data_IF_508505475991
#
_entry.id   IF_508505475991
#
_cell.length_a   1.000
_cell.length_b   1.000
_cell.length_c   1.000
_cell.angle_alpha   90.00
_cell.angle_beta   90.00
_cell.angle_gamma   90.00
#
_symmetry.space_group_name_H-M   'P 1'
#
loop_
_entity.id
_entity.type
_entity.pdbx_description
1 polymer ?
#
# COMPACT_ATOMS: atom_id res chain seq x y z
N UNK A 1 -8.90 8.07 21.06
CA UNK A 1 -8.79 8.29 19.29
C UNK A 1 -8.71 6.74 18.88
N UNK A 2 -9.17 6.36 18.08
CA UNK A 2 -9.31 4.76 17.45
C UNK A 2 -9.17 5.13 16.23
N UNK A 3 -8.62 4.32 15.38
CA UNK A 3 -8.44 4.59 13.83
C UNK A 3 -8.59 2.72 13.45
N UNK A 4 -8.89 2.74 12.07
CA UNK A 4 -8.83 1.34 11.68
C UNK A 4 -7.49 1.34 10.57
N UNK A 5 -7.38 0.17 10.70
CA UNK A 5 -6.41 -0.28 9.09
C UNK A 5 -6.48 -2.00 8.76
N UNK A 6 -6.74 -1.32 7.58
CA UNK A 6 -7.86 -2.77 6.63
C UNK A 6 -6.89 -2.33 5.38
N UNK A 7 -6.50 -4.10 5.27
CA UNK A 7 -6.10 -4.79 4.00
C UNK A 7 -6.48 -5.16 3.20
N UNK A 8 -7.14 -5.08 2.16
CA UNK A 8 -7.70 -5.37 1.07
C UNK A 8 -6.98 -5.95 -0.51
N UNK A 9 -7.44 -7.53 -0.41
CA UNK A 9 -7.20 -8.56 -1.18
C UNK A 9 -8.12 -8.40 -2.79
N UNK A 10 -7.80 -9.57 -3.22
CA UNK A 10 -8.55 -9.88 -4.53
C UNK A 10 -9.84 -10.05 -4.72
N UNK A 11 -10.41 -10.86 -3.47
CA UNK A 11 -11.44 -11.18 -3.70
C UNK A 11 -13.12 -9.71 -1.87
N UNK A 12 -12.17 -8.49 -1.99
CA UNK A 12 -12.96 -7.81 -1.38
C UNK A 12 -13.88 -7.21 -2.10
N UNK A 13 -15.13 -7.09 -1.45
CA UNK A 13 -16.73 -6.68 -2.43
C UNK A 13 -16.36 -5.62 -1.78
N UNK A 14 -16.72 -4.34 -2.62
CA UNK A 14 -16.94 -3.20 -2.46
C UNK A 14 -17.90 -2.38 -1.48
N UNK A 15 -18.87 -3.43 -2.18
CA UNK A 15 -20.49 -3.60 -0.95
C UNK A 15 -20.39 -3.67 0.37
N UNK A 16 -19.78 -4.68 0.60
CA UNK A 16 -19.33 -5.48 2.11
C UNK A 16 -18.70 -4.09 2.94
N UNK A 17 -17.52 -3.47 2.00
CA UNK A 17 -16.56 -2.17 2.36
C UNK A 17 -17.35 -1.00 2.61
N UNK A 18 -18.42 -0.88 1.65
CA UNK A 18 -19.20 0.47 2.00
C UNK A 18 -20.27 0.35 3.47
N UNK A 19 -20.76 -0.79 3.64
CA UNK A 19 -21.73 -1.18 4.83
C UNK A 19 -20.60 -1.13 6.20
N UNK A 20 -19.40 -1.55 5.88
CA UNK A 20 -18.13 -1.56 7.07
C UNK A 20 -18.06 -0.36 7.53
N UNK A 21 -17.87 0.56 5.96
CA UNK A 21 -16.95 2.19 6.64
C UNK A 21 -18.34 3.18 7.11
N UNK A 22 -19.74 2.95 6.86
CA UNK A 22 -21.13 3.34 7.37
C UNK A 22 -20.60 3.01 8.85
N UNK A 23 -20.59 1.89 9.12
CA UNK A 23 -21.01 1.30 10.87
C UNK A 23 -19.93 2.07 10.97
N UNK A 24 -18.68 2.08 11.04
CA UNK A 24 -17.11 2.12 11.65
C UNK A 24 -17.60 4.03 11.62
N UNK A 25 -18.29 4.75 10.96
CA UNK A 25 -19.21 6.19 11.34
C UNK A 25 -19.74 6.67 12.05
N UNK A 26 -20.79 5.20 12.39
CA UNK A 26 -21.65 5.86 13.41
C UNK A 26 -21.27 5.16 14.95
N UNK A 27 -20.20 4.33 14.50
CA UNK A 27 -19.19 4.08 15.88
C UNK A 27 -18.54 5.17 16.63
N UNK A 28 -17.90 6.31 15.88
CA UNK A 28 -17.29 7.20 16.29
C UNK A 28 -16.02 7.15 15.57
N UNK A 29 -15.31 6.39 14.73
CA UNK A 29 -14.14 6.40 14.53
C UNK A 29 -13.77 7.10 14.12
N UNK A 30 -12.46 7.85 14.35
CA UNK A 30 -12.07 8.92 13.85
C UNK A 30 -11.34 8.90 12.56
N UNK A 31 -11.25 8.14 11.95
CA UNK A 31 -10.85 7.21 10.33
C UNK A 31 -10.15 6.20 10.19
N UNK A 32 -10.11 6.00 8.99
CA UNK A 32 -9.80 4.44 8.73
C UNK A 32 -8.58 4.74 7.82
N UNK A 33 -7.68 3.61 7.29
CA UNK A 33 -6.97 3.15 6.24
C UNK A 33 -7.32 2.45 6.07
N UNK A 34 -7.19 2.46 4.33
CA UNK A 34 -6.94 1.07 3.05
C UNK A 34 -6.18 0.85 2.61
N UNK A 35 -5.58 -0.16 2.32
CA UNK A 35 -4.37 -0.93 1.37
C UNK A 35 -4.55 -1.52 0.42
N UNK A 36 -4.23 -1.60 -0.34
CA UNK A 36 -4.47 -2.99 -1.01
C UNK A 36 -3.37 -4.25 -0.66
N UNK A 37 -3.70 -5.05 -0.23
CA UNK A 37 -2.50 -6.75 -0.51
C UNK A 37 -2.06 -6.88 -1.45
N UNK A 38 -0.52 -6.63 -1.13
CA UNK A 38 0.47 -7.00 -2.33
C UNK A 38 1.26 -8.03 -2.46
N UNK A 39 1.25 -8.93 -3.26
CA UNK A 39 1.81 -9.64 -3.22
C UNK A 39 3.68 -10.15 -3.44
N UNK A 40 4.23 -9.89 -1.67
CA UNK A 40 5.84 -9.95 -2.08
C UNK A 40 6.47 -11.45 -1.89
N UNK A 41 7.43 -11.79 -1.96
CA UNK A 41 7.94 -13.11 -1.94
C UNK A 41 8.17 -13.72 -0.73
N UNK A 42 7.75 -12.93 0.48
CA UNK A 42 7.88 -13.41 1.80
C UNK A 42 6.28 -13.88 2.16
N UNK A 43 5.38 -13.26 1.22
CA UNK A 43 3.81 -13.45 1.76
C UNK A 43 3.94 -15.14 1.99
N UNK A 44 2.84 -15.78 2.68
CA UNK A 44 2.79 -16.98 2.94
C UNK A 44 1.70 -17.27 1.83
N UNK A 45 1.18 -16.40 1.31
CA UNK A 45 -0.11 -16.50 0.82
C UNK A 45 -0.31 -15.92 -0.96
N UNK A 46 0.21 -16.34 -2.00
CA UNK A 46 0.29 -15.81 -3.24
C UNK A 46 -0.93 -15.45 -4.14
N UNK A 47 -1.74 -16.52 -3.67
CA UNK A 47 -3.07 -16.76 -4.64
C UNK A 47 -3.91 -15.77 -4.71
N UNK A 48 -3.76 -14.98 -4.02
CA UNK A 48 -4.84 -14.08 -2.92
C UNK A 48 -4.42 -12.47 -2.92
N UNK A 49 -3.52 -12.09 -3.30
CA UNK A 49 -2.69 -10.61 -4.07
C UNK A 49 -3.57 -9.88 -4.99
N UNK A 50 -3.37 -8.78 -5.14
CA UNK A 50 -3.95 -7.82 -6.39
C UNK A 50 -2.91 -7.32 -7.10
N UNK A 51 -2.79 -7.73 -8.72
CA UNK A 51 -2.23 -7.08 -9.16
C UNK A 51 -2.24 -5.26 -9.46
N UNK A 52 -1.46 -4.66 -9.78
CA UNK A 52 -1.84 -3.17 -10.01
C UNK A 52 -3.46 -2.58 -10.85
N UNK A 53 -3.42 -2.79 -11.82
CA UNK A 53 -4.18 -3.01 -12.72
C UNK A 53 -5.26 -3.44 -11.26
N UNK A 54 -5.59 -4.66 -10.84
CA UNK A 54 -6.35 -5.28 -10.51
C UNK A 54 -6.62 -4.13 -8.92
N UNK A 55 -5.97 -3.65 -8.17
CA UNK A 55 -5.88 -2.79 -7.12
C UNK A 55 -6.41 -1.74 -7.76
N UNK A 56 -6.18 -1.29 -9.07
CA UNK A 56 -7.11 0.22 -9.48
C UNK A 56 -8.62 0.11 -9.88
N UNK A 57 -8.97 -0.88 -10.42
CA UNK A 57 -10.28 -1.70 -10.82
C UNK A 57 -11.17 -1.79 -9.15
N UNK A 58 -10.84 -2.66 -8.24
CA UNK A 58 -11.15 -2.78 -6.75
C UNK A 58 -11.39 -1.03 -6.33
N UNK A 59 -10.22 -0.55 -6.21
CA UNK A 59 -10.41 0.79 -5.32
C UNK A 59 -10.99 2.22 -6.06
N UNK A 60 -11.07 1.68 -7.34
CA UNK A 60 -12.65 2.57 -7.94
C UNK A 60 -13.54 1.94 -7.65
N UNK A 61 -13.97 0.74 -7.85
CA UNK A 61 -15.38 0.70 -7.46
C UNK A 61 -15.74 0.74 -5.55
N UNK A 62 -14.62 1.20 -5.09
CA UNK A 62 -14.67 1.19 -3.47
C UNK A 62 -14.66 2.86 -3.15
N UNK A 63 -14.08 3.29 -3.85
CA UNK A 63 -14.05 4.93 -3.40
C UNK A 63 -14.40 6.15 -4.48
N UNK A 64 -14.64 5.69 -6.02
CA UNK A 64 -15.60 6.75 -6.87
C UNK A 64 -16.12 7.36 -6.35
N UNK A 65 -16.51 8.54 -5.81
CA UNK A 65 -17.76 9.17 -5.21
C UNK A 65 -18.14 8.80 -4.03
N UNK A 66 -17.08 8.16 -3.47
CA UNK A 66 -17.01 8.08 -1.58
C UNK A 66 -17.80 9.32 -0.80
N UNK A 67 -18.30 8.66 -0.18
CA UNK A 67 -19.48 9.42 0.54
C UNK A 67 -18.26 10.99 1.62
N UNK A 68 -18.95 11.79 2.10
CA UNK A 68 -18.41 13.15 2.77
C UNK A 68 -18.21 12.61 3.97
N UNK A 69 -18.65 11.74 4.43
CA UNK A 69 -18.92 11.27 5.79
C UNK A 69 -17.97 10.66 6.45
N UNK A 70 -17.42 9.57 5.11
CA UNK A 70 -16.23 8.64 5.14
C UNK A 70 -14.69 9.28 5.67
N UNK A 71 -14.17 9.33 6.85
CA UNK A 71 -13.14 10.11 7.16
C UNK A 71 -11.59 8.97 6.85
N UNK A 72 -11.10 9.35 6.14
CA UNK A 72 -9.59 8.78 5.69
C UNK A 72 -8.70 9.33 6.67
N UNK A 73 -7.77 8.44 6.94
CA UNK A 73 -6.48 9.08 7.72
C UNK A 73 -5.10 9.09 6.63
N UNK A 74 -5.35 8.90 5.54
CA UNK A 74 -4.60 9.01 4.25
C UNK A 74 -4.84 10.27 3.55
N UNK A 75 -3.64 10.91 2.86
CA UNK A 75 -3.03 11.29 1.90
C UNK A 75 -4.09 11.59 0.53
N UNK A 76 -5.46 12.60 0.26
CA UNK A 76 -6.06 12.10 -0.64
C UNK A 76 -5.33 12.23 -1.80
N UNK A 77 -4.14 12.33 -2.16
CA UNK A 77 -3.28 12.23 -3.52
C UNK A 77 -2.78 10.62 -3.60
N UNK A 78 -2.80 9.94 -2.32
CA UNK A 78 -2.56 8.46 -2.08
C UNK A 78 -3.77 8.08 -2.51
N UNK A 79 -5.10 8.18 -1.95
CA UNK A 79 -6.68 7.71 -2.38
C UNK A 79 -6.76 7.82 -3.86
N UNK A 80 -6.69 8.82 -4.37
CA UNK A 80 -6.51 9.11 -5.79
C UNK A 80 -5.47 8.36 -6.72
N UNK A 81 -4.05 7.85 -5.99
CA UNK A 81 -3.02 7.04 -7.12
C UNK A 81 -3.58 5.59 -7.03
N UNK A 82 -4.55 5.14 -5.91
CA UNK A 82 -5.20 3.98 -5.62
C UNK A 82 -6.37 3.57 -6.71
N UNK A 83 -6.81 4.74 -7.28
CA UNK A 83 -7.90 4.70 -8.19
C UNK A 83 -7.18 5.47 -9.53
N UNK A 84 -5.75 4.81 -9.83
CA UNK A 84 -5.16 5.14 -10.93
C UNK A 84 -5.90 6.52 -11.41
N UNK A 85 -5.76 7.66 -10.42
CA UNK A 85 -5.96 9.36 -10.83
C UNK A 85 -4.82 10.26 -10.78
N UNK A 86 -4.09 9.46 -10.04
CA UNK A 86 -2.44 10.45 -9.36
C UNK A 86 -1.65 8.84 -10.52
N UNK A 87 -0.13 9.44 -10.41
CA UNK A 87 0.99 8.81 -10.32
C UNK A 87 1.78 8.60 -9.28
N UNK A 88 2.62 8.00 -8.42
CA UNK A 88 3.34 8.45 -7.34
C UNK A 88 4.85 7.02 -7.81
N UNK A 89 5.72 7.38 -7.24
CA UNK A 89 6.66 6.46 -6.74
C UNK A 89 7.06 6.22 -6.15
N UNK A 90 7.28 5.28 -5.44
CA UNK A 90 7.88 4.78 -3.95
C UNK A 90 8.68 5.55 -3.57
N UNK A 91 8.39 5.97 -1.92
CA UNK A 91 9.61 6.34 -0.94
C UNK A 91 9.87 5.62 0.04
N UNK A 92 9.99 4.39 -0.21
CA UNK A 92 10.48 3.08 0.56
C UNK A 92 11.32 3.73 2.13
N UNK A 93 12.06 4.48 2.28
CA UNK A 93 12.77 4.86 2.90
C UNK A 93 11.74 6.07 4.27
N UNK A 94 10.64 6.31 3.59
CA UNK A 94 9.66 7.02 4.10
C UNK A 94 9.21 6.50 5.54
N UNK A 95 8.95 5.45 5.22
CA UNK A 95 8.54 4.62 6.88
C UNK A 95 9.78 3.13 7.12
N UNK A 96 10.39 3.70 7.60
CA UNK A 96 11.56 2.69 8.08
C UNK A 96 11.16 1.58 9.29
N UNK A 97 11.83 0.30 8.63
CA UNK A 97 11.53 -0.38 10.21
C UNK A 97 12.70 -0.84 10.43
N UNK A 98 12.94 -0.66 11.84
CA UNK A 98 13.55 -0.97 13.21
C UNK A 98 12.89 -2.17 14.00
N UNK A 99 13.89 -3.32 14.04
CA UNK A 99 13.42 -4.46 14.31
C UNK A 99 14.50 -4.96 15.57
N UNK A 100 14.51 -6.17 16.27
CA UNK A 100 15.66 -6.82 16.99
C UNK A 100 17.17 -6.87 15.91
N UNK A 101 17.02 -6.87 15.12
CA UNK A 101 18.07 -7.11 13.93
C UNK A 101 18.77 -5.63 13.28
N UNK A 102 17.69 -4.96 14.30
CA UNK A 102 18.48 -3.52 13.20
C UNK A 102 17.31 -2.40 12.49
N UNK A 103 18.09 -1.73 11.80
CA UNK A 103 17.10 -1.10 10.64
C UNK A 103 17.15 -1.90 9.25
N UNK A 104 15.86 -2.19 8.96
CA UNK A 104 15.47 -3.42 7.89
C UNK A 104 15.63 -2.84 6.21
N UNK A 105 16.88 -3.23 5.56
CA UNK A 105 16.97 -2.90 4.08
C UNK A 105 15.91 -3.89 3.11
N UNK A 106 15.69 -2.94 1.77
CA UNK A 106 15.18 -2.13 1.99
C UNK A 106 13.97 -1.78 2.79
N UNK A 107 12.98 -1.81 2.83
CA UNK A 107 11.57 -1.86 3.42
C UNK A 107 11.04 -2.85 4.32
N UNK A 108 10.32 -2.77 4.96
CA UNK A 108 9.79 -3.73 5.87
C UNK A 108 9.18 -5.06 5.35
N UNK A 109 8.74 -5.05 3.93
CA UNK A 109 7.78 -5.93 3.33
C UNK A 109 8.97 -6.70 2.28
N UNK A 110 10.47 -6.24 1.86
CA UNK A 110 11.33 -7.15 1.51
C UNK A 110 12.46 -7.57 2.30
N UNK A 111 12.67 -6.97 3.12
CA UNK A 111 13.63 -7.63 4.17
C UNK A 111 15.03 -8.69 3.72
N UNK A 112 15.93 -7.44 2.65
CA UNK A 112 17.12 -8.13 2.19
C UNK A 112 18.01 -7.73 2.88
N UNK A 113 18.49 -7.31 4.33
CA UNK A 113 19.27 -7.28 5.09
C UNK A 113 18.85 -6.22 6.70
N UNK A 114 20.08 -6.30 7.08
CA UNK A 114 20.06 -4.92 8.25
C UNK A 114 21.00 -4.29 8.33
N UNK A 115 20.66 -3.11 8.42
CA UNK A 115 21.73 -1.73 8.82
C UNK A 115 21.54 -1.55 10.37
N UNK A 116 22.93 -1.25 11.02
CA UNK A 116 23.44 -0.90 12.72
C UNK A 116 22.68 0.30 13.04
N UNK A 117 22.60 1.23 12.18
CA UNK A 117 22.03 2.55 11.90
C UNK A 117 21.59 3.54 10.84
N UNK A 118 20.78 3.98 11.09
CA UNK A 118 19.36 4.89 9.92
C UNK A 118 20.58 5.36 9.18
N UNK A 119 21.73 6.18 9.22
CA UNK A 119 22.55 6.47 8.31
C UNK A 119 22.93 5.43 7.30
N UNK A 120 23.81 4.11 8.00
CA UNK A 120 23.85 2.70 7.47
C UNK A 120 23.08 2.60 6.21
N UNK A 121 21.35 2.44 6.70
CA UNK A 121 20.36 2.15 6.08
C UNK A 121 20.27 3.32 4.46
N UNK A 122 20.39 4.42 5.19
CA UNK A 122 20.44 5.39 3.86
C UNK A 122 21.71 5.47 3.09
N UNK A 123 22.76 5.13 3.57
CA UNK A 123 24.24 5.40 2.60
C UNK A 123 24.30 3.95 1.79
N UNK A 124 24.34 2.19 2.48
CA UNK A 124 24.52 1.37 2.15
C UNK A 124 23.08 0.48 1.01
N UNK A 125 22.18 1.29 0.98
CA UNK A 125 20.52 0.63 0.41
C UNK A 125 20.97 1.52 -0.85
N UNK A 126 20.87 0.63 -2.29
CA UNK A 126 21.00 0.89 -3.38
C UNK A 126 19.52 1.49 -4.13
N UNK A 127 18.93 2.29 -3.55
CA UNK A 127 17.40 2.83 -3.63
C UNK A 127 16.99 2.93 -5.11
N UNK A 128 18.06 3.39 -5.91
CA UNK A 128 17.19 3.32 -6.89
C UNK A 128 17.12 1.68 -8.10
N UNK A 129 17.53 1.04 -7.38
CA UNK A 129 16.83 -0.54 -7.36
C UNK A 129 15.58 -1.30 -6.89
N UNK A 130 14.61 0.30 -5.84
CA UNK A 130 13.82 -0.34 -5.54
C UNK A 130 12.46 0.85 -5.74
N UNK A 131 11.16 0.26 -6.22
CA UNK A 131 10.37 1.34 -6.56
C UNK A 131 9.98 0.73 -8.04
N UNK A 132 8.54 0.79 -8.33
CA UNK A 132 8.31 0.80 -9.92
C UNK A 132 8.88 1.22 -11.12
N UNK A 133 9.27 1.97 -11.03
CA UNK A 133 10.15 2.61 -11.80
C UNK A 133 11.36 2.04 -12.19
N UNK A 134 11.72 1.30 -11.35
CA UNK A 134 13.31 0.39 -11.01
C UNK A 134 13.60 -0.41 -11.92
N UNK A 135 12.31 -1.09 -12.37
CA UNK A 135 11.95 -2.81 -13.15
C UNK A 135 12.54 -3.53 -12.39
N UNK A 136 12.47 -3.24 -10.76
CA UNK A 136 12.56 -4.15 -10.08
C UNK A 136 11.32 -5.35 -9.61
N UNK A 137 11.27 -6.57 -10.05
CA UNK A 137 10.05 -7.16 -10.16
C UNK A 137 9.12 -7.15 -8.89
N UNK A 138 10.02 -7.32 -7.96
CA UNK A 138 9.54 -7.01 -6.30
C UNK A 138 8.82 -6.04 -6.13
N UNK A 139 8.65 -4.59 -7.15
CA UNK A 139 8.15 -3.79 -6.71
C UNK A 139 7.27 -3.38 -8.19
N UNK A 140 6.61 -4.16 -8.76
CA UNK A 140 6.12 -4.02 -10.15
C UNK A 140 4.84 -3.50 -9.50
N UNK A 141 4.13 -3.97 -8.58
CA UNK A 141 2.08 -4.44 -8.31
C UNK A 141 2.58 -3.69 -7.09
N UNK A 142 3.70 -2.75 -6.57
CA UNK A 142 3.14 -3.00 -4.96
C UNK A 142 2.71 -1.25 -5.06
N UNK A 143 1.50 -0.93 -4.32
CA UNK A 143 0.80 0.19 -3.89
C UNK A 143 0.30 0.19 -2.38
N UNK A 144 1.33 -0.33 -1.54
CA UNK A 144 1.36 -0.16 -0.65
C UNK A 144 1.16 1.18 0.60
N UNK A 145 0.11 1.48 1.54
CA UNK A 145 0.01 2.63 2.19
C UNK A 145 1.49 3.27 2.50
N UNK A 146 2.50 2.38 3.21
CA UNK A 146 4.23 3.24 4.27
C UNK A 146 4.81 3.59 3.02
N UNK A 147 5.19 3.01 1.44
CA UNK A 147 5.76 3.19 0.64
C UNK A 147 5.30 4.74 -0.18
N UNK A 148 3.82 4.85 -0.35
CA UNK A 148 3.04 5.49 -0.96
C UNK A 148 2.70 6.84 -0.44
N UNK A 149 2.17 6.89 0.55
CA UNK A 149 1.70 7.66 1.63
C UNK A 149 3.41 9.17 1.63
N UNK A 150 4.43 8.56 2.18
CA UNK A 150 5.51 9.60 2.05
C UNK A 150 5.59 10.06 0.78
N UNK A 151 5.64 9.53 -0.64
CA UNK A 151 5.28 10.05 -1.79
C UNK A 151 4.07 11.28 -2.07
N UNK A 152 2.78 10.60 -1.61
CA UNK A 152 1.96 11.41 -1.25
C UNK A 152 2.13 13.19 -0.93
N UNK A 153 2.12 13.00 0.43
CA UNK A 153 2.65 14.16 0.89
C UNK A 153 3.47 14.78 0.27
N UNK A 154 4.94 14.43 0.13
CA UNK A 154 5.98 14.89 -0.87
C UNK A 154 5.24 15.74 -2.16
N UNK A 155 3.83 14.99 -2.97
CA UNK A 155 3.81 15.51 -3.87
C UNK A 155 2.85 16.52 -3.92
N UNK A 156 1.78 16.08 -2.93
CA UNK A 156 1.11 17.47 -2.53
C UNK A 156 1.29 18.93 -2.00
N UNK A 157 2.45 18.78 -1.32
CA UNK A 157 3.31 20.50 -1.08
C UNK A 157 4.48 20.60 -1.52
N UNK A 158 5.15 19.52 -2.74
CA UNK A 158 6.26 20.00 -3.59
C UNK A 158 6.01 19.90 -4.98
N UNK A 159 4.24 19.93 -5.44
CA UNK A 159 3.85 20.53 -6.65
C UNK A 159 2.31 21.52 -6.40
N UNK A 160 2.45 22.48 -7.61
CA UNK A 160 1.34 22.89 -7.93
C UNK A 160 0.31 22.49 -8.09
N UNK A 161 0.54 20.96 -8.72
CA UNK A 161 -0.99 20.55 -9.13
C UNK A 161 -1.24 19.48 -8.20
N UNK A 162 -0.10 19.24 -7.45
CA UNK A 162 -0.85 18.35 -6.41
C UNK A 162 -2.08 19.20 -5.26
N UNK A 163 -1.34 19.94 -4.23
CA UNK A 163 -1.89 21.31 -3.90
C UNK A 163 -3.30 21.70 -4.55
N UNK A 164 -3.28 22.14 -5.47
CA UNK A 164 -4.40 22.27 -6.09
C UNK A 164 -5.77 20.95 -6.28
N UNK A 165 -5.21 20.24 -6.74
CA UNK A 165 -6.15 18.77 -6.54
C UNK A 165 -6.24 18.03 -5.17
N UNK A 166 -5.67 18.16 -3.92
CA UNK A 166 -5.90 18.38 -2.66
C UNK A 166 -6.97 19.18 -2.84
N UNK A 167 -6.61 20.88 -2.54
CA UNK A 167 -7.51 21.81 -2.35
C UNK A 167 -8.94 21.30 -2.86
N UNK A 168 -8.82 20.71 -3.67
CA UNK A 168 -10.35 20.35 -5.16
C UNK A 168 -10.86 19.54 -4.08
N UNK A 169 -10.20 18.24 -3.94
CA UNK A 169 -11.02 17.25 -3.56
C UNK A 169 -11.68 17.32 -1.78
N UNK A 170 -11.02 18.57 -1.33
CA UNK A 170 -11.87 18.86 0.27
C UNK A 170 -12.72 19.76 -0.25
N UNK A 171 -12.70 20.28 -0.88
CA UNK A 171 -14.03 21.65 -1.29
C UNK A 171 -15.37 20.63 -1.61
N UNK A 172 -14.77 20.16 -3.11
CA UNK A 172 -15.90 19.01 -3.82
C UNK A 172 -16.06 18.01 -3.63
N UNK A 173 -15.36 16.82 -2.94
CA UNK A 173 -15.00 15.57 -2.63
C UNK A 173 -14.84 15.02 -3.93
N UNK A 174 -14.59 13.79 -3.53
CA UNK A 174 -14.11 12.70 -4.79
C UNK A 174 -15.29 12.25 -5.05
N UNK A 175 -15.17 12.89 -6.65
CA UNK A 175 -15.97 12.83 -7.80
C UNK A 175 -16.06 11.63 -8.49
N UNK A 176 -17.14 11.10 -9.07
CA UNK A 176 -17.32 9.64 -9.58
C UNK A 176 -16.78 10.52 -11.31
N UNK A 177 -16.17 8.96 -11.26
CA UNK A 177 -15.54 9.32 -12.91
C UNK A 177 -16.25 8.39 -13.73
N UNK A 178 -16.92 8.18 -15.28
CA UNK A 178 -17.48 7.45 -15.48
C UNK A 178 -16.43 6.89 -16.82
N UNK A 179 -15.41 6.03 -16.41
CA UNK A 179 -14.75 5.25 -17.33
C UNK A 179 -14.41 4.43 -17.36
N UNK A 180 -14.06 3.66 -17.76
CA UNK A 180 -13.78 1.75 -18.54
C UNK A 180 -13.09 1.52 -17.18
N UNK A 181 -13.60 0.48 -16.56
CA UNK A 181 -12.75 -0.14 -15.86
C UNK A 181 -10.95 -0.69 -15.98
N UNK A 182 -9.97 -0.69 -15.27
CA UNK A 182 -8.60 -0.98 -15.38
C UNK A 182 -8.85 -2.57 -15.59
N UNK A 183 -8.96 -2.85 -16.81
CA UNK A 183 -9.01 -4.38 -17.55
C UNK A 183 -7.53 -5.25 -16.68
N UNK A 184 -8.19 -6.58 -16.46
CA UNK A 184 -7.52 -7.27 -15.36
C UNK A 184 -6.03 -7.34 -16.20
N UNK A 185 -4.83 -7.34 -15.73
CA UNK A 185 -3.60 -7.80 -16.71
C UNK A 185 -3.61 -9.49 -16.72
N UNK A 186 -3.08 -10.01 -18.00
CA UNK A 186 -2.97 -11.22 -18.46
C UNK A 186 -2.32 -11.91 -17.43
N UNK A 187 -2.55 -13.03 -16.84
CA UNK A 187 -1.74 -13.34 -16.15
C UNK A 187 -0.31 -14.00 -16.09
N UNK A 188 -0.15 -13.31 -15.16
CA UNK A 188 1.73 -13.33 -15.60
C UNK A 188 2.32 -14.55 -15.06
N UNK A 189 2.53 -15.09 -15.82
CA UNK A 189 3.84 -16.68 -15.14
C UNK A 189 4.08 -16.02 -13.73
N UNK A 190 3.20 -16.78 -12.99
CA UNK A 190 4.07 -16.91 -11.60
C UNK A 190 5.77 -16.97 -11.26
N UNK A 191 6.44 -16.01 -10.87
CA UNK A 191 7.44 -16.17 -10.68
C UNK A 191 7.92 -17.42 -10.71
N UNK A 192 9.15 -18.32 -11.29
CA UNK A 192 9.72 -19.53 -10.49
C UNK A 192 10.28 -19.14 -8.85
N UNK A 193 9.24 -19.03 -7.99
CA UNK A 193 9.95 -19.00 -6.77
C UNK A 193 10.23 -20.52 -6.39
N UNK A 194 11.80 -20.53 -6.00
CA UNK A 194 12.08 -21.02 -5.43
C UNK A 194 11.87 -22.06 -4.00
N UNK A 195 10.97 -23.29 -3.98
CA UNK A 195 10.63 -23.34 -2.48
C UNK A 195 11.13 -22.95 -1.65
N UNK A 196 10.86 -22.21 -0.64
CA UNK A 196 11.24 -22.18 1.01
C UNK A 196 12.18 -23.25 1.32
N UNK A 197 12.91 -23.63 1.42
CA UNK A 197 14.04 -24.50 2.32
C UNK A 197 13.13 -24.41 3.51
N UNK A 198 12.63 -25.45 3.97
CA UNK A 198 11.70 -25.72 5.41
C UNK A 198 13.09 -25.97 6.56
N UNK A 199 13.21 -24.53 6.98
CA UNK A 199 14.31 -24.87 8.23
C UNK A 199 13.49 -25.49 9.27
N UNK A 200 13.85 -26.19 9.94
CA UNK A 200 13.19 -27.00 11.15
C UNK A 200 13.05 -25.85 11.90
N UNK A 201 11.80 -26.29 12.48
CA UNK A 201 10.98 -25.47 13.73
C UNK A 201 11.99 -25.98 14.71
N UNK A 202 11.93 -24.70 15.60
CA UNK A 202 13.14 -24.94 16.62
C UNK A 202 11.98 -25.34 17.77
N UNK A 203 11.54 -26.21 18.35
CA UNK A 203 11.28 -26.32 19.35
C UNK A 203 11.59 -25.94 20.86
N UNK A 204 10.74 -24.92 20.73
CA UNK A 204 11.11 -24.11 22.00
C UNK A 204 10.46 -24.58 23.28
N UNK A 205 11.05 -25.86 23.81
CA UNK A 205 10.99 -26.51 25.25
C UNK A 205 10.91 -25.60 26.47
N UNK A 206 9.51 -25.14 26.61
CA UNK A 206 8.89 -24.70 28.18
C UNK A 206 9.80 -25.46 29.26
N UNK A 207 10.34 -24.60 30.17
CA UNK A 207 11.15 -24.91 31.34
C UNK A 207 9.98 -25.31 32.21
N UNK A 208 9.40 -26.22 32.83
CA UNK A 208 8.37 -26.22 34.00
C UNK A 208 8.88 -25.06 35.74
#
# INVERSE_FOLDING_TARGET
>A
RVTTNSTLFNNAQPERYHEFFDTLMEMGVEGMMVSPGYPYEKAPDQKHFLHSRETVSLFRRLLDGAKKSWRFNQSPLFIEFLKGNWDLECTPWGSPAYNIFGWQKPCYLLNEGYASSFGELMESTEWSRYGRASGNSKCTDCMVHCGYEPSAVADTFGSLRGLMTVAKLFLFGPGKKNRPLAEPDLPVPMPHFAEPRRSSLVELTVLD
#
